data_IF_744609803216
#
_entry.id   IF_744609803216
#
_cell.length_a   1.000
_cell.length_b   1.000
_cell.length_c   1.000
_cell.angle_alpha   90.00
_cell.angle_beta   90.00
_cell.angle_gamma   90.00
#
_symmetry.space_group_name_H-M   'P 1'
#
loop_
_entity.id
_entity.type
_entity.pdbx_description
1 polymer ?
#
# COMPACT_ATOMS: atom_id res chain seq x y z
N UNK A 1 -32.23 1.08 40.29
CA UNK A 1 -33.49 -0.24 39.84
C UNK A 1 -33.97 1.09 38.62
N UNK A 2 -34.54 2.22 38.87
CA UNK A 2 -34.72 2.98 37.78
C UNK A 2 -33.47 3.18 36.90
N UNK A 3 -32.29 2.93 37.02
CA UNK A 3 -31.15 3.88 36.05
C UNK A 3 -30.92 2.05 35.20
N UNK A 4 -31.38 1.09 35.82
CA UNK A 4 -30.69 -0.28 35.23
C UNK A 4 -32.07 -0.40 33.69
N UNK A 5 -33.34 -0.09 34.34
CA UNK A 5 -34.23 -0.28 32.90
C UNK A 5 -33.95 0.98 31.88
N UNK A 6 -33.60 2.00 32.51
CA UNK A 6 -33.57 2.85 31.50
C UNK A 6 -32.79 2.67 30.71
N UNK A 7 -31.23 1.91 31.21
CA UNK A 7 -29.94 1.53 29.87
C UNK A 7 -30.57 -0.03 29.29
N UNK A 8 -31.55 -1.01 29.98
CA UNK A 8 -32.43 -1.70 29.33
C UNK A 8 -33.01 -1.40 27.96
N UNK A 9 -33.86 -0.35 28.05
CA UNK A 9 -34.75 0.24 27.64
C UNK A 9 -33.77 0.67 26.31
N UNK A 10 -32.62 1.41 26.25
CA UNK A 10 -32.20 2.01 25.16
C UNK A 10 -31.16 1.07 24.81
N UNK A 11 -30.79 -0.35 25.25
CA UNK A 11 -30.34 -1.27 24.66
C UNK A 11 -31.53 -1.54 23.67
N UNK A 12 -32.65 -2.20 24.10
CA UNK A 12 -33.09 -2.78 22.93
C UNK A 12 -33.83 -1.79 22.28
N UNK A 13 -33.81 -0.14 22.83
CA UNK A 13 -34.52 0.65 21.45
C UNK A 13 -32.98 0.30 20.04
N UNK A 14 -32.02 0.31 20.85
CA UNK A 14 -30.54 0.64 19.62
C UNK A 14 -30.69 -1.00 19.13
N UNK A 15 -30.91 -1.73 19.70
CA UNK A 15 -30.90 -3.61 19.00
C UNK A 15 -32.22 -3.25 17.83
N UNK A 16 -33.06 -2.75 18.33
CA UNK A 16 -34.15 -2.55 17.69
C UNK A 16 -34.71 -1.82 16.00
N UNK A 17 -33.20 -0.42 16.77
CA UNK A 17 -33.12 0.37 15.57
C UNK A 17 -32.20 -0.57 14.43
N UNK A 18 -31.29 -1.06 15.19
CA UNK A 18 -30.41 -1.59 13.99
C UNK A 18 -30.52 -2.90 13.09
N UNK A 19 -31.62 -3.58 14.28
CA UNK A 19 -32.18 -4.94 13.18
C UNK A 19 -33.44 -4.39 11.94
N UNK A 20 -33.98 -3.40 12.29
CA UNK A 20 -34.63 -2.73 11.23
C UNK A 20 -34.39 -2.34 10.12
N UNK A 21 -33.20 -1.70 10.53
CA UNK A 21 -32.49 -1.07 9.30
C UNK A 21 -31.32 -2.06 8.69
N UNK A 22 -31.47 -3.12 9.42
CA UNK A 22 -30.45 -4.50 8.42
C UNK A 22 -31.74 -4.87 7.97
N UNK A 23 -32.71 -4.91 7.75
CA UNK A 23 -33.77 -5.47 7.52
C UNK A 23 -34.15 -5.16 6.43
N UNK A 24 -34.01 -3.43 6.25
CA UNK A 24 -34.49 -2.54 5.17
C UNK A 24 -33.03 -2.52 4.10
N UNK A 25 -32.18 -2.73 4.68
CA UNK A 25 -30.89 -2.73 3.51
C UNK A 25 -30.95 -3.76 2.78
N UNK A 26 -31.50 -3.36 1.73
CA UNK A 26 -31.16 -3.52 0.36
C UNK A 26 -29.80 -3.32 -0.06
N UNK A 27 -28.69 -3.53 -0.74
CA UNK A 27 -27.55 -3.43 -1.87
C UNK A 27 -28.58 -3.11 -3.37
N UNK A 28 -27.96 -2.28 -3.74
CA UNK A 28 -28.52 -1.77 -4.79
C UNK A 28 -27.73 -3.10 -5.77
N UNK A 29 -28.56 -4.09 -6.54
CA UNK A 29 -27.89 -4.78 -7.82
C UNK A 29 -27.55 -4.40 -9.20
N UNK A 30 -26.23 -3.70 -9.14
CA UNK A 30 -25.77 -2.93 -10.49
C UNK A 30 -25.28 -4.17 -11.00
N UNK A 31 -25.83 -3.78 -12.32
CA UNK A 31 -26.03 -5.35 -13.18
C UNK A 31 -24.55 -5.19 -13.57
N UNK A 32 -23.83 -6.59 -12.75
CA UNK A 32 -22.45 -6.47 -13.60
C UNK A 32 -22.41 -6.53 -14.58
N UNK A 33 -21.14 -5.58 -15.36
CA UNK A 33 -20.06 -4.97 -16.49
C UNK A 33 -19.75 -5.84 -16.99
N UNK A 34 -20.46 -6.99 -17.59
CA UNK A 34 -18.63 -7.87 -18.12
C UNK A 34 -17.87 -7.08 -19.36
N UNK A 35 -16.99 -7.37 -18.58
CA UNK A 35 -16.17 -6.56 -19.76
C UNK A 35 -15.63 -8.24 -20.64
N UNK A 36 -14.87 -7.29 -21.55
CA UNK A 36 -14.31 -8.99 -22.72
C UNK A 36 -12.71 -8.36 -22.09
N UNK A 37 -12.13 -9.99 -21.78
CA UNK A 37 -10.92 -10.06 -21.61
C UNK A 37 -9.88 -8.95 -22.34
N UNK A 38 -9.07 -8.52 -21.49
CA UNK A 38 -8.00 -7.91 -22.36
C UNK A 38 -6.95 -8.77 -22.21
N UNK A 39 -6.74 -8.27 -24.14
CA UNK A 39 -5.75 -9.15 -24.57
C UNK A 39 -4.25 -8.54 -24.59
N UNK A 40 -3.18 -9.21 -23.69
CA UNK A 40 -2.08 -8.26 -23.59
C UNK A 40 -0.85 -9.75 -23.29
N UNK A 41 0.38 -9.34 -23.88
CA UNK A 41 1.78 -9.98 -23.74
C UNK A 41 2.29 -10.32 -22.54
N UNK A 42 1.23 -11.66 -21.60
CA UNK A 42 1.53 -12.01 -20.33
C UNK A 42 3.05 -12.25 -20.24
N UNK A 43 3.48 -12.56 -21.01
CA UNK A 43 5.24 -13.81 -21.01
C UNK A 43 6.07 -12.09 -20.57
N UNK A 44 6.01 -10.99 -21.70
CA UNK A 44 6.44 -10.43 -21.38
C UNK A 44 6.46 -9.59 -20.15
N UNK A 45 4.62 -9.30 -19.59
CA UNK A 45 4.40 -8.65 -18.40
C UNK A 45 5.35 -9.77 -16.97
N UNK A 46 5.24 -10.57 -17.43
CA UNK A 46 5.86 -11.66 -16.10
C UNK A 46 7.75 -11.33 -16.06
N UNK A 47 8.13 -11.48 -17.22
CA UNK A 47 9.57 -11.00 -17.63
C UNK A 47 9.85 -9.47 -16.90
N UNK A 48 9.46 -8.89 -17.09
CA UNK A 48 9.35 -7.39 -16.35
C UNK A 48 9.19 -7.38 -15.22
N UNK A 49 8.65 -8.31 -14.59
CA UNK A 49 8.64 -8.07 -12.99
C UNK A 49 9.82 -9.16 -12.52
N UNK A 50 10.19 -10.40 -13.52
CA UNK A 50 11.08 -10.81 -13.06
C UNK A 50 12.42 -10.19 -12.77
N UNK A 51 12.99 -8.72 -14.19
CA UNK A 51 13.76 -8.21 -13.87
C UNK A 51 13.84 -6.64 -12.86
N UNK A 52 12.48 -6.58 -12.41
CA UNK A 52 12.56 -6.03 -11.47
C UNK A 52 12.64 -6.33 -10.08
N UNK A 53 12.02 -7.73 -10.03
CA UNK A 53 12.45 -8.41 -8.89
C UNK A 53 14.09 -8.85 -8.47
N UNK A 54 14.83 -8.21 -9.38
CA UNK A 54 16.19 -8.40 -9.31
C UNK A 54 17.58 -7.34 -9.64
N UNK A 55 16.59 -6.59 -8.82
CA UNK A 55 17.07 -5.30 -8.44
C UNK A 55 16.53 -5.13 -7.23
N UNK A 56 17.49 -5.39 -6.32
CA UNK A 56 17.36 -5.57 -4.37
C UNK A 56 17.19 -4.21 -3.94
N UNK A 57 15.83 -3.13 -4.39
CA UNK A 57 15.50 -1.78 -3.81
C UNK A 57 15.10 -2.45 -2.33
N UNK A 58 16.18 -2.50 -1.47
CA UNK A 58 15.88 -2.47 0.18
C UNK A 58 15.81 -1.17 0.32
N UNK A 59 14.75 -0.98 1.31
CA UNK A 59 14.60 0.56 2.46
C UNK A 59 15.19 0.04 4.12
N UNK A 60 15.60 0.53 4.27
CA UNK A 60 16.38 0.49 5.68
C UNK A 60 15.77 2.00 6.58
N UNK A 61 15.34 2.15 7.62
CA UNK A 61 15.59 3.24 8.50
C UNK A 61 16.61 3.83 8.65
N UNK A 62 17.70 2.77 8.94
CA UNK A 62 19.50 3.18 8.92
C UNK A 62 19.76 3.35 7.02
N UNK A 63 19.45 4.80 6.81
CA UNK A 63 20.08 5.01 5.03
C UNK A 63 21.37 4.00 4.91
N UNK A 64 22.45 4.48 6.10
CA UNK A 64 24.11 3.64 5.62
C UNK A 64 23.79 2.15 5.51
N UNK A 65 22.84 1.66 5.78
CA UNK A 65 22.71 -0.26 4.90
C UNK A 65 21.92 -0.04 3.62
N UNK A 66 21.66 1.41 3.03
CA UNK A 66 20.95 1.17 1.90
C UNK A 66 21.86 1.51 0.63
N UNK A 67 21.85 0.70 -0.41
CA UNK A 67 22.51 0.56 -1.94
C UNK A 67 21.75 1.51 -2.70
N UNK A 68 22.18 2.86 -2.79
CA UNK A 68 21.21 3.86 -3.43
C UNK A 68 21.20 3.13 -5.23
N UNK A 69 22.73 2.52 -5.40
CA UNK A 69 22.76 1.89 -7.00
C UNK A 69 21.53 0.87 -7.61
N UNK A 70 20.75 -0.07 -6.38
CA UNK A 70 19.99 -0.70 -6.88
C UNK A 70 18.70 -0.50 -7.32
N UNK A 71 18.75 0.99 -6.36
CA UNK A 71 17.27 1.70 -6.95
C UNK A 71 17.54 2.45 -8.22
N UNK A 72 18.53 2.95 -8.53
CA UNK A 72 19.06 3.73 -9.66
C UNK A 72 18.90 2.79 -11.00
N UNK A 73 19.55 1.40 -10.45
CA UNK A 73 19.72 0.17 -11.84
C UNK A 73 17.81 0.22 -12.17
N UNK A 74 17.29 -0.36 -11.42
CA UNK A 74 15.58 -0.38 -11.31
C UNK A 74 15.28 0.71 -11.99
N UNK A 75 15.01 2.21 -11.94
CA UNK A 75 14.74 3.23 -12.62
C UNK A 75 15.55 3.18 -14.17
N UNK A 76 16.59 2.75 -14.09
CA UNK A 76 17.26 2.53 -15.30
C UNK A 76 17.02 1.70 -16.65
N UNK A 77 15.86 0.59 -15.97
CA UNK A 77 15.08 -0.31 -16.51
C UNK A 77 14.04 0.20 -16.88
N UNK A 78 13.43 1.12 -16.58
CA UNK A 78 12.19 1.00 -16.80
C UNK A 78 11.88 1.54 -18.69
N UNK A 79 12.73 2.40 -18.97
CA UNK A 79 12.52 3.14 -20.48
C UNK A 79 12.54 1.56 -21.79
N UNK A 80 13.50 0.66 -20.94
CA UNK A 80 13.39 -0.52 -21.71
C UNK A 80 12.10 -1.61 -21.56
N UNK A 81 11.66 -1.77 -20.42
CA UNK A 81 10.90 -2.21 -20.19
C UNK A 81 8.75 -1.39 -20.75
N UNK A 82 8.85 -0.39 -20.94
CA UNK A 82 7.84 0.35 -20.89
C UNK A 82 8.38 1.09 -22.02
N UNK A 83 8.21 1.47 -23.26
CA UNK A 83 9.20 2.13 -23.72
C UNK A 83 8.17 3.13 -24.43
N UNK A 84 6.76 2.65 -24.64
CA UNK A 84 5.83 3.51 -25.00
C UNK A 84 4.93 4.16 -23.44
N UNK A 85 5.28 4.35 -22.24
CA UNK A 85 5.31 5.14 -21.31
C UNK A 85 6.18 6.04 -21.03
N UNK A 86 8.06 5.83 -21.49
CA UNK A 86 8.39 6.50 -21.45
C UNK A 86 8.44 7.74 -23.02
N UNK A 87 7.66 7.71 -23.82
CA UNK A 87 7.89 8.14 -25.10
C UNK A 87 6.24 9.03 -24.86
N UNK A 88 5.46 8.89 -24.27
CA UNK A 88 4.21 9.75 -23.97
C UNK A 88 3.97 10.30 -23.03
N UNK A 89 4.33 9.47 -21.81
CA UNK A 89 4.38 10.43 -20.32
C UNK A 89 5.97 11.21 -20.20
N UNK A 90 5.19 12.02 -19.26
CA UNK A 90 6.37 13.22 -18.69
C UNK A 90 6.76 12.46 -17.55
N UNK A 91 7.89 12.20 -17.20
CA UNK A 91 8.68 11.53 -15.98
C UNK A 91 9.00 13.12 -14.84
N UNK A 92 8.75 12.91 -14.21
CA UNK A 92 9.33 14.02 -12.96
C UNK A 92 9.89 13.56 -11.56
N UNK A 93 11.03 13.38 -11.54
CA UNK A 93 11.88 12.67 -10.29
C UNK A 93 11.69 13.58 -8.91
N UNK A 94 11.05 12.93 -8.27
CA UNK A 94 10.94 14.24 -6.91
C UNK A 94 12.00 13.38 -5.93
N UNK A 95 12.49 14.79 -4.71
CA UNK A 95 13.20 13.84 -3.49
C UNK A 95 12.72 12.53 -3.15
N UNK A 96 13.51 11.91 -2.58
CA UNK A 96 13.15 10.69 -1.65
C UNK A 96 12.73 10.18 -2.66
N UNK A 97 13.69 9.77 -3.74
CA UNK A 97 12.89 8.68 -4.99
C UNK A 97 11.14 8.49 -5.18
N UNK A 98 10.52 9.82 -5.08
CA UNK A 98 9.03 9.61 -5.55
C UNK A 98 9.35 9.95 -7.90
N UNK A 99 8.97 9.24 -8.04
CA UNK A 99 8.59 8.63 -9.56
C UNK A 99 6.74 9.27 -9.89
N UNK A 100 7.15 10.71 -10.39
CA UNK A 100 6.16 11.00 -10.89
C UNK A 100 5.41 11.01 -12.39
N UNK A 101 4.96 10.06 -13.41
CA UNK A 101 4.70 10.18 -14.45
C UNK A 101 3.36 10.87 -14.65
N UNK A 102 2.94 11.61 -15.87
CA UNK A 102 1.87 12.40 -16.20
C UNK A 102 1.72 12.01 -17.72
N UNK A 103 0.09 11.55 -17.85
CA UNK A 103 -0.10 11.00 -18.83
C UNK A 103 -1.40 11.83 -19.29
N UNK A 104 -1.53 12.95 -20.23
CA UNK A 104 -2.31 13.71 -20.62
C UNK A 104 -3.13 13.44 -21.03
N UNK A 105 -4.61 13.50 -20.41
CA UNK A 105 -6.06 13.18 -21.11
C UNK A 105 -6.01 14.17 -22.29
N UNK A 106 -7.58 13.94 -22.63
CA UNK A 106 -8.36 15.32 -23.73
C UNK A 106 -8.76 16.26 -22.62
N UNK A 107 -9.04 16.30 -21.42
CA UNK A 107 -9.18 17.15 -20.45
C UNK A 107 -8.32 17.22 -19.33
N UNK A 108 -8.45 18.34 -18.59
CA UNK A 108 -7.41 18.72 -17.31
C UNK A 108 -7.70 19.39 -16.38
N UNK A 109 -8.97 19.15 -16.13
CA UNK A 109 -9.85 19.96 -14.82
C UNK A 109 -9.94 18.66 -13.62
N UNK A 110 -9.64 17.42 -14.20
CA UNK A 110 -9.71 16.27 -13.18
C UNK A 110 -8.42 15.35 -13.74
N UNK A 111 -7.80 14.78 -12.71
CA UNK A 111 -7.01 13.74 -12.49
C UNK A 111 -7.43 12.61 -11.67
N UNK A 112 -6.85 10.99 -12.31
CA UNK A 112 -6.53 9.93 -11.47
C UNK A 112 -5.37 9.77 -11.38
N UNK A 113 -4.94 9.10 -10.20
CA UNK A 113 -3.82 8.75 -9.75
C UNK A 113 -3.81 6.75 -9.33
N UNK A 114 -2.65 6.51 -9.63
CA UNK A 114 -2.28 5.07 -9.72
C UNK A 114 -1.39 4.89 -9.29
N UNK A 115 -1.34 4.78 -7.96
CA UNK A 115 0.30 4.31 -6.88
C UNK A 115 0.83 2.95 -6.94
N UNK A 116 1.80 3.10 -6.49
CA UNK A 116 2.57 1.71 -5.99
C UNK A 116 3.87 2.35 -5.51
N UNK A 117 4.68 1.00 -4.35
CA UNK A 117 5.93 1.39 -4.39
C UNK A 117 6.65 0.59 -4.81
N UNK A 118 8.47 0.54 -4.98
CA UNK A 118 9.00 -0.02 -5.69
C UNK A 118 10.39 -0.31 -4.51
N UNK A 119 10.06 0.24 -3.42
CA UNK A 119 11.01 -0.81 -2.20
C UNK A 119 10.20 -1.67 -1.84
N UNK A 120 11.67 -2.60 -1.48
CA UNK A 120 10.90 -3.67 -0.16
C UNK A 120 11.72 -4.00 1.30
N UNK A 121 10.99 -4.42 1.80
CA UNK A 121 11.68 -4.77 2.58
C UNK A 121 12.90 -5.42 3.16
N UNK A 122 13.77 -5.48 4.30
CA UNK A 122 15.11 -6.80 4.28
C UNK A 122 14.64 -8.17 4.44
N UNK A 123 15.51 -8.70 4.17
CA UNK A 123 15.04 -10.52 4.12
C UNK A 123 16.27 -10.86 4.88
N UNK A 124 15.78 -12.19 5.42
CA UNK A 124 16.80 -12.99 6.06
C UNK A 124 17.08 -14.25 5.23
N UNK A 125 18.03 -14.12 3.84
CA UNK A 125 17.84 -15.16 2.62
C UNK A 125 17.93 -16.56 3.38
N UNK A 126 18.54 -16.91 4.40
CA UNK A 126 18.85 -18.76 5.30
C UNK A 126 17.55 -18.62 5.56
N UNK A 127 16.20 -17.83 5.33
CA UNK A 127 15.02 -18.63 5.72
C UNK A 127 13.95 -18.78 4.53
N UNK A 128 14.88 -18.50 3.48
CA UNK A 128 14.07 -18.71 2.51
C UNK A 128 14.13 -19.68 1.43
N UNK A 129 12.79 -20.26 0.78
CA UNK A 129 12.97 -21.74 0.20
C UNK A 129 14.02 -20.99 -1.15
N UNK A 130 14.06 -20.01 -1.57
CA UNK A 130 14.45 -19.80 -2.96
C UNK A 130 15.59 -18.04 -2.89
N UNK A 131 16.20 -18.19 -3.62
CA UNK A 131 16.96 -16.60 -3.36
C UNK A 131 16.16 -15.48 -3.87
N UNK A 132 15.79 -14.61 -2.86
CA UNK A 132 14.95 -13.73 -2.92
C UNK A 132 14.88 -12.64 -3.69
N UNK A 133 15.82 -12.60 -4.39
CA UNK A 133 15.84 -11.43 -5.64
C UNK A 133 16.29 -12.44 -6.90
N UNK A 134 15.90 -13.07 -7.05
CA UNK A 134 16.42 -13.81 -8.34
C UNK A 134 15.10 -14.19 -9.28
N UNK A 135 13.78 -14.04 -8.80
CA UNK A 135 12.58 -14.22 -9.42
C UNK A 135 12.71 -15.38 -10.28
N UNK A 136 12.81 -16.63 -9.04
CA UNK A 136 12.86 -17.79 -10.48
C UNK A 136 11.25 -18.52 -10.24
N UNK A 137 10.84 -18.43 -11.72
CA UNK A 137 9.97 -19.38 -11.65
C UNK A 137 9.84 -20.85 -11.65
N UNK A 138 8.64 -21.66 -11.09
CA UNK A 138 8.86 -22.52 -10.80
C UNK A 138 7.37 -23.14 -10.69
N UNK A 139 6.75 -23.78 -11.61
CA UNK A 139 5.60 -24.90 -11.07
C UNK A 139 4.57 -23.67 -11.30
N UNK A 140 5.03 -22.49 -12.10
CA UNK A 140 4.06 -21.65 -12.61
C UNK A 140 4.23 -20.33 -11.31
N UNK A 141 4.48 -20.56 -10.61
CA UNK A 141 5.16 -19.19 -9.29
C UNK A 141 5.97 -18.62 -9.50
N UNK A 142 5.91 -17.17 -9.51
CA UNK A 142 6.97 -16.40 -9.42
C UNK A 142 7.25 -16.05 -7.94
N UNK A 143 8.67 -16.89 -7.66
CA UNK A 143 9.13 -16.38 -6.37
C UNK A 143 10.16 -15.36 -6.00
N UNK A 144 10.11 -14.66 -5.11
CA UNK A 144 11.35 -13.15 -4.71
C UNK A 144 10.12 -12.51 -3.98
N UNK A 145 11.06 -11.44 -3.07
CA UNK A 145 11.04 -10.75 -2.46
C UNK A 145 10.49 -9.50 -3.56
N UNK A 146 8.96 -8.93 -3.34
CA UNK A 146 8.30 -7.68 -3.82
C UNK A 146 7.25 -8.61 -4.87
N UNK A 147 7.44 -9.44 -5.18
CA UNK A 147 6.29 -10.26 -6.30
C UNK A 147 5.05 -9.84 -5.83
N UNK A 148 4.72 -9.49 -4.36
CA UNK A 148 3.47 -9.59 -3.67
C UNK A 148 3.36 -8.31 -3.63
N UNK A 149 4.00 -7.40 -2.61
CA UNK A 149 4.31 -6.41 -1.90
C UNK A 149 5.48 -5.87 -2.40
N UNK A 150 5.48 -4.80 -3.31
CA UNK A 150 4.37 -4.63 -4.52
C UNK A 150 4.72 -4.15 -5.46
N UNK A 151 5.86 -4.96 -6.33
CA UNK A 151 6.72 -4.44 -7.28
C UNK A 151 5.52 -4.80 -8.99
N UNK A 152 4.68 -5.90 -7.97
CA UNK A 152 3.71 -6.13 -8.74
C UNK A 152 2.51 -5.49 -9.65
N UNK A 153 2.40 -4.59 -8.54
CA UNK A 153 1.71 -3.54 -8.86
C UNK A 153 2.17 -2.57 -9.69
N UNK A 154 3.35 -2.21 -8.96
CA UNK A 154 4.03 -1.17 -9.91
C UNK A 154 4.57 -1.31 -11.89
N UNK A 155 4.86 -3.01 -11.52
CA UNK A 155 4.56 -3.62 -12.97
C UNK A 155 2.95 -3.55 -13.50
N UNK A 156 2.39 -3.88 -12.83
CA UNK A 156 0.92 -4.15 -13.72
C UNK A 156 0.33 -2.72 -14.03
N UNK A 157 0.74 -1.51 -13.27
CA UNK A 157 0.18 0.01 -13.74
C UNK A 157 0.94 0.30 -15.10
N UNK A 158 2.54 0.37 -15.12
CA UNK A 158 2.98 0.46 -15.87
C UNK A 158 2.73 -0.23 -17.35
N UNK A 159 2.54 -1.77 -17.15
CA UNK A 159 2.30 -2.68 -18.34
C UNK A 159 1.08 -2.30 -19.19
N UNK A 160 -0.11 -1.90 -17.82
CA UNK A 160 -1.10 -1.85 -18.86
C UNK A 160 -1.56 -0.50 -19.38
N UNK A 161 -0.56 0.60 -18.81
CA UNK A 161 -0.21 2.03 -19.27
C UNK A 161 0.45 1.82 -20.66
N UNK A 162 1.37 1.01 -20.77
CA UNK A 162 1.88 0.91 -22.09
C UNK A 162 1.32 0.35 -23.04
N UNK A 163 0.84 -0.91 -22.80
CA UNK A 163 -0.07 -1.58 -23.48
C UNK A 163 -1.00 -0.71 -24.53
N UNK A 164 -1.73 0.08 -23.15
CA UNK A 164 -2.46 0.93 -24.23
C UNK A 164 -2.70 2.46 -25.04
N UNK A 165 -0.93 2.59 -24.75
CA UNK A 165 -0.24 4.17 -24.84
C UNK A 165 0.08 3.45 -26.82
N UNK A 166 0.41 1.99 -26.91
CA UNK A 166 0.55 1.37 -27.88
C UNK A 166 -0.41 1.25 -28.82
N UNK A 167 -1.68 0.98 -27.91
CA UNK A 167 -3.09 0.91 -28.95
C UNK A 167 -3.53 2.27 -29.61
N UNK A 168 -3.04 3.19 -28.91
CA UNK A 168 -3.32 4.97 -29.42
C UNK A 168 -4.60 5.44 -28.44
N UNK A 169 -4.58 4.17 -27.13
CA UNK A 169 -5.65 4.87 -26.15
C UNK A 169 -5.35 6.51 -25.72
N UNK A 170 -5.79 6.94 -25.78
CA UNK A 170 -5.80 8.53 -24.63
C UNK A 170 -6.61 8.89 -23.81
N UNK A 171 -6.46 9.14 -22.16
CA UNK A 171 -7.62 8.53 -21.15
C UNK A 171 -8.63 10.29 -21.68
N UNK A 172 -9.42 9.97 -21.07
CA UNK A 172 -10.56 11.56 -20.79
C UNK A 172 -10.41 12.55 -19.98
N UNK A 173 -9.86 11.86 -19.09
CA UNK A 173 -9.16 13.07 -17.78
C UNK A 173 -7.50 12.81 -17.31
N UNK A 174 -6.77 13.49 -17.17
CA UNK A 174 -5.36 13.25 -16.90
C UNK A 174 -5.54 12.02 -16.07
N UNK A 175 -4.10 11.36 -16.32
CA UNK A 175 -3.52 10.16 -15.44
C UNK A 175 -1.82 10.50 -14.64
N UNK A 176 -2.00 10.44 -13.64
CA UNK A 176 -0.71 10.07 -12.92
C UNK A 176 -0.39 8.53 -12.46
N UNK A 177 0.67 8.49 -13.09
CA UNK A 177 1.43 7.19 -11.91
C UNK A 177 2.49 7.76 -11.00
N UNK A 178 1.82 7.57 -9.78
CA UNK A 178 2.61 8.43 -8.72
C UNK A 178 3.81 7.05 -7.63
N UNK A 179 4.08 6.92 -7.71
CA UNK A 179 5.46 5.73 -7.51
C UNK A 179 6.59 5.73 -5.94
N UNK A 180 6.59 5.66 -5.35
CA UNK A 180 7.06 5.45 -3.99
C UNK A 180 8.20 4.62 -4.15
N UNK A 181 9.97 5.17 -3.64
CA UNK A 181 10.73 3.79 -2.98
C UNK A 181 11.24 4.08 -2.06
N UNK A 182 10.26 4.48 -0.72
CA UNK A 182 10.23 4.74 0.27
C UNK A 182 9.23 4.20 1.58
N UNK A 183 7.97 3.41 0.51
CA UNK A 183 7.21 3.49 1.74
C UNK A 183 7.38 2.33 2.62
N UNK A 184 8.27 1.30 2.74
CA UNK A 184 8.20 0.04 3.59
C UNK A 184 9.02 0.90 4.91
N UNK A 185 9.70 2.10 5.13
CA UNK A 185 10.22 2.64 5.90
C UNK A 185 9.45 3.99 6.35
N UNK A 186 8.09 4.27 6.19
CA UNK A 186 6.92 5.12 5.64
C UNK A 186 7.98 6.45 5.77
N UNK A 187 9.07 6.83 4.17
CA UNK A 187 9.82 7.96 3.91
C UNK A 187 8.74 8.54 3.12
N UNK A 188 9.70 10.22 3.33
CA UNK A 188 8.75 11.37 2.77
C UNK A 188 8.57 11.33 0.91
N UNK A 189 8.80 9.80 0.69
CA UNK A 189 8.95 9.90 -0.69
C UNK A 189 7.44 10.49 -1.44
N UNK A 190 6.19 9.65 -0.48
CA UNK A 190 4.81 10.03 -1.28
C UNK A 190 4.39 11.46 -0.25
N UNK A 191 4.79 11.61 0.27
CA UNK A 191 4.09 12.97 1.29
C UNK A 191 4.81 14.20 0.32
N UNK A 192 6.12 13.69 -0.93
CA UNK A 192 6.93 15.00 -1.68
C UNK A 192 5.94 14.39 -2.95
N UNK A 193 5.16 13.75 -3.25
CA UNK A 193 4.61 13.88 -4.84
C UNK A 193 3.44 14.81 -4.09
N UNK A 194 2.49 14.20 -2.43
CA UNK A 194 1.10 15.38 -2.67
C UNK A 194 1.94 16.66 -2.48
N UNK A 195 3.02 16.78 -1.94
CA UNK A 195 3.50 18.64 -1.63
C UNK A 195 3.64 18.99 -3.22
N UNK A 196 3.89 18.27 -4.16
CA UNK A 196 3.79 18.37 -5.86
C UNK A 196 2.78 18.72 -5.95
N UNK A 197 1.51 17.72 -6.21
CA UNK A 197 0.00 18.08 -6.91
C UNK A 197 -0.29 19.23 -5.64
N UNK A 198 -0.12 19.64 -4.85
CA UNK A 198 -0.74 20.82 -4.36
C UNK A 198 0.24 22.39 -4.62
N UNK A 199 1.40 22.17 -5.35
CA UNK A 199 2.07 23.38 -5.60
C UNK A 199 1.33 23.67 -7.47
N UNK A 200 0.75 22.18 -7.40
CA UNK A 200 0.13 22.53 -9.45
C UNK A 200 -0.72 22.69 -9.31
N UNK A 201 -1.64 22.75 -7.87
CA UNK A 201 -2.88 22.85 -8.08
C UNK A 201 -3.66 21.76 -8.44
N UNK A 202 -3.58 20.39 -8.82
CA UNK A 202 -3.82 19.52 -9.44
C UNK A 202 -5.33 18.74 -8.88
N UNK A 203 -6.19 18.95 -9.62
CA UNK A 203 -7.16 17.77 -8.92
C UNK A 203 -7.77 16.75 -8.83
N UNK A 204 -7.49 16.22 -8.23
CA UNK A 204 -7.63 14.66 -8.17
C UNK A 204 -8.66 14.23 -7.35
N UNK A 205 -9.51 13.58 -8.38
CA UNK A 205 -10.60 12.90 -8.08
C UNK A 205 -10.77 11.23 -7.67
N UNK A 206 -9.54 10.32 -7.91
CA UNK A 206 -9.55 9.06 -7.36
C UNK A 206 -8.19 9.02 -7.40
N UNK A 207 -7.83 7.97 -5.89
CA UNK A 207 -6.68 7.65 -5.84
C UNK A 207 -7.19 6.16 -6.30
N UNK A 208 -5.79 5.44 -6.55
CA UNK A 208 -5.57 3.88 -6.41
C UNK A 208 -4.46 3.37 -6.31
N UNK A 209 -4.35 3.11 -4.84
CA UNK A 209 -3.64 2.32 -4.20
C UNK A 209 -3.08 1.01 -4.07
N UNK A 210 -2.21 0.30 -3.64
CA UNK A 210 -2.54 -0.98 -3.23
C UNK A 210 -2.80 -1.56 -2.25
N UNK A 211 -3.05 -2.82 -1.74
CA UNK A 211 -3.52 -3.35 -0.89
C UNK A 211 -5.38 -3.97 -1.14
N UNK A 212 -5.86 -4.02 -0.25
CA UNK A 212 -7.03 -5.22 -0.30
C UNK A 212 -6.69 -6.55 -0.87
N UNK A 213 -7.39 -7.57 -0.63
CA UNK A 213 -7.71 -8.99 -1.06
C UNK A 213 -8.45 -9.95 -1.35
N UNK A 214 -8.61 -10.52 -1.89
CA UNK A 214 -9.91 -11.22 -1.91
C UNK A 214 -10.00 -12.61 -0.62
N UNK A 215 -10.86 -12.43 -0.01
CA UNK A 215 -10.50 -13.20 0.89
C UNK A 215 -11.78 -14.31 1.21
N UNK A 216 -11.19 -15.31 1.84
CA UNK A 216 -12.71 -16.62 1.59
C UNK A 216 -13.00 -16.95 3.18
N UNK A 217 -14.18 -17.56 3.93
CA UNK A 217 -14.20 -18.15 5.78
C UNK A 217 -13.76 -16.92 6.62
N UNK A 218 -13.71 -15.82 6.17
CA UNK A 218 -12.89 -14.40 7.48
C UNK A 218 -14.27 -13.96 7.83
N UNK A 219 -15.31 -13.23 7.42
CA UNK A 219 -16.42 -12.92 7.99
C UNK A 219 -17.18 -14.22 8.20
N UNK A 220 -17.52 -14.23 9.54
CA UNK A 220 -19.15 -15.10 9.97
C UNK A 220 -20.26 -15.23 9.29
N UNK A 221 -20.54 -16.19 8.43
CA UNK A 221 -21.80 -16.09 7.70
C UNK A 221 -21.58 -16.12 6.37
N UNK A 222 -20.51 -15.66 5.94
CA UNK A 222 -20.38 -15.20 4.56
C UNK A 222 -19.50 -16.55 4.00
N UNK A 223 -19.82 -17.06 2.84
CA UNK A 223 -18.90 -18.43 2.54
C UNK A 223 -18.34 -17.90 1.18
N UNK A 224 -19.12 -16.78 0.34
CA UNK A 224 -18.53 -16.54 -0.75
C UNK A 224 -17.17 -15.60 -0.56
N UNK A 225 -16.33 -16.03 -1.78
CA UNK A 225 -14.83 -14.70 -1.61
C UNK A 225 -15.71 -13.49 -1.73
N UNK A 226 -15.06 -12.61 -0.86
CA UNK A 226 -15.35 -11.42 -0.85
C UNK A 226 -14.13 -10.34 -1.08
N UNK A 227 -14.36 -9.90 -1.87
CA UNK A 227 -13.42 -8.78 -2.71
C UNK A 227 -13.22 -7.34 -1.86
N UNK A 228 -12.11 -6.95 -1.16
CA UNK A 228 -11.93 -6.40 0.35
C UNK A 228 -11.60 -5.17 -0.37
N UNK A 229 -12.13 -3.60 -0.36
CA UNK A 229 -11.89 -2.44 -0.43
C UNK A 229 -11.59 -1.18 0.27
N UNK A 230 -10.64 -1.26 0.20
CA UNK A 230 -10.04 0.13 1.28
C UNK A 230 -10.45 1.33 0.83
N UNK A 231 -11.54 1.94 1.58
CA UNK A 231 -11.92 3.37 1.15
C UNK A 231 -11.09 4.62 1.69
N UNK A 232 -10.29 4.06 2.71
CA UNK A 232 -9.47 5.20 3.65
C UNK A 232 -8.36 4.09 4.43
N UNK A 233 -7.45 5.14 4.92
CA UNK A 233 -6.48 4.32 5.96
C UNK A 233 -6.37 5.02 6.95
N UNK A 234 -5.97 4.48 8.25
CA UNK A 234 -5.39 5.01 9.47
C UNK A 234 -4.29 5.91 9.27
N UNK A 235 -4.26 6.68 10.20
CA UNK A 235 -3.21 7.68 10.46
C UNK A 235 -2.26 6.72 11.22
N UNK A 236 -1.12 6.73 11.32
CA UNK A 236 -0.06 5.76 12.20
C UNK A 236 0.34 6.75 12.97
N UNK A 237 1.10 6.21 14.19
CA UNK A 237 1.83 7.22 14.80
C UNK A 237 2.67 6.11 15.79
N UNK A 238 4.24 6.39 16.06
CA UNK A 238 4.98 5.93 16.67
C UNK A 238 4.70 6.59 17.90
N UNK A 239 5.02 6.12 19.19
CA UNK A 239 5.26 6.38 20.67
C UNK A 239 6.41 6.12 20.76
N UNK A 240 6.95 6.67 21.91
CA UNK A 240 8.65 6.65 22.37
C UNK A 240 8.15 6.69 23.86
N UNK A 241 8.02 5.48 24.65
CA UNK A 241 8.11 5.80 26.10
C UNK A 241 9.74 5.64 26.55
N UNK A 242 10.01 6.75 27.30
CA UNK A 242 11.15 6.65 28.42
C UNK A 242 11.00 6.95 28.81
N UNK A 243 11.95 6.21 30.23
CA UNK A 243 11.69 6.38 31.74
C UNK A 243 13.05 5.71 32.07
N UNK A 244 13.23 7.03 32.77
CA UNK A 244 14.74 6.84 33.38
C UNK A 244 14.40 7.15 35.29
N UNK A 245 15.08 6.11 36.02
CA UNK A 245 14.96 6.40 38.11
C UNK A 245 16.54 6.71 37.98
N UNK A 246 16.88 7.25 39.20
CA UNK A 246 18.75 7.25 39.67
C UNK A 246 18.85 6.32 40.43
N UNK A 247 18.58 4.89 39.58
CA UNK A 247 18.51 3.66 40.25
C UNK A 247 18.88 3.77 41.55
N UNK A 248 19.31 2.60 42.22
CA UNK A 248 19.28 1.96 43.64
C UNK A 248 20.02 0.82 44.09
N UNK A 249 20.28 0.31 45.59
CA UNK A 249 21.12 -1.01 45.61
C UNK A 249 20.09 -2.07 45.89
N UNK A 250 20.21 -3.05 44.90
CA UNK A 250 19.06 -4.13 44.40
C UNK A 250 18.40 -4.38 45.81
N UNK A 251 19.10 -4.59 47.58
CA UNK A 251 18.49 -4.84 48.46
C UNK A 251 17.81 -4.46 48.87
N UNK A 252 17.39 -2.96 48.37
CA UNK A 252 16.50 -1.89 49.10
C UNK A 252 15.91 -1.27 47.93
N UNK A 253 15.31 -1.54 47.37
CA UNK A 253 14.54 -0.91 46.13
C UNK A 253 13.62 0.28 46.89
N UNK A 254 13.33 1.28 45.89
CA UNK A 254 12.66 2.48 46.70
C UNK A 254 10.96 1.97 45.92
N UNK A 255 10.44 2.13 46.98
CA UNK A 255 8.61 2.52 46.59
C UNK A 255 8.70 2.67 44.85
N UNK A 256 8.03 2.10 44.07
CA UNK A 256 7.79 3.23 42.56
C UNK A 256 9.10 2.61 42.02
N UNK A 257 10.01 1.48 41.78
CA UNK A 257 10.71 1.70 40.82
C UNK A 257 10.27 0.86 39.49
N UNK A 258 11.21 1.56 38.18
CA UNK A 258 10.17 0.79 37.00
C UNK A 258 9.86 -0.50 36.67
N UNK A 259 10.66 -1.25 37.46
CA UNK A 259 9.90 -2.40 37.23
C UNK A 259 8.81 -2.89 38.08
N UNK A 260 8.56 -2.19 39.36
CA UNK A 260 7.48 -2.47 40.09
C UNK A 260 5.95 -1.48 39.32
N UNK A 261 6.36 -0.45 38.55
CA UNK A 261 5.26 0.24 37.68
C UNK A 261 4.80 -0.35 36.71
N UNK A 262 5.88 -1.20 35.81
CA UNK A 262 5.75 -2.44 34.47
C UNK A 262 4.60 -3.45 34.84
N UNK A 263 5.09 -4.17 36.48
CA UNK A 263 4.61 -5.15 36.48
C UNK A 263 2.89 -5.02 37.18
N UNK A 264 2.69 -4.11 38.70
CA UNK A 264 1.76 -3.87 39.26
C UNK A 264 0.79 -2.99 38.79
N UNK A 265 1.12 -2.11 37.43
CA UNK A 265 -0.05 -1.65 36.95
C UNK A 265 0.23 -1.58 34.98
N UNK A 266 0.38 -2.13 34.48
CA UNK A 266 0.40 -2.26 33.03
C UNK A 266 -0.37 -1.14 32.14
N UNK A 267 -1.73 -1.45 32.66
CA UNK A 267 -2.45 -0.98 31.97
C UNK A 267 -3.84 0.72 32.70
N UNK A 268 -2.80 1.45 33.83
CA UNK A 268 -3.97 2.04 34.23
C UNK A 268 -3.22 3.52 33.81
N UNK A 269 -4.46 4.25 32.79
CA UNK A 269 -4.01 5.84 32.81
C UNK A 269 -4.07 6.35 33.47
N UNK A 270 -3.11 7.31 33.65
CA UNK A 270 -3.24 8.27 35.05
C UNK A 270 -4.22 9.09 34.64
#
# INVERSE_FOLDING_TARGET
MIVLYIILAVLVLLLAVVLLRTAAFHPKAEAFRTYAPVEFDREAAVTNLQRLIRCRTVSYTDASKEDPAEFEKLIALLPELYPHVYEKCTLTRLPDRGLLFYWAGKAHDEASVMMAHFDVVPVEEENWKKPPFEGIIEDGVLWGRGTLDTKVTFNGVLTAADHLIAQGFQPEQDIYFAFSGQEEINGPGAVNIVHWFQEHNINIQLVVDEGGAVVEDVFPGVKQPCALIGIAEKGMMNLEYSVSSAGGHASAPKPHTLSLIHISEPTRPE
#
